data_IF_516469630720
#
_entry.id   IF_516469630720
#
_cell.length_a   1.000
_cell.length_b   1.000
_cell.length_c   1.000
_cell.angle_alpha   90.00
_cell.angle_beta   90.00
_cell.angle_gamma   90.00
#
_symmetry.space_group_name_H-M   'P 1'
#
loop_
_entity.id
_entity.type
_entity.pdbx_description
1 polymer ?
#
# COMPACT_ATOMS: atom_id res chain seq x y z
N UNK A 1 0.85 -14.53 1.80
CA UNK A 1 -0.30 -13.91 2.02
C UNK A 1 -1.26 -14.01 3.54
N UNK A 2 -1.05 -13.38 4.66
CA UNK A 2 -1.37 -13.84 5.83
C UNK A 2 -2.89 -13.76 6.19
N UNK A 3 -3.68 -12.76 6.07
CA UNK A 3 -5.18 -13.31 6.60
C UNK A 3 -6.07 -12.23 6.43
N UNK A 4 -7.06 -12.87 5.27
CA UNK A 4 -8.29 -12.65 4.81
C UNK A 4 -7.60 -10.52 3.87
N UNK A 5 -6.65 -11.15 2.87
CA UNK A 5 -5.97 -9.70 2.27
C UNK A 5 -6.97 -9.40 1.37
N UNK A 6 -6.59 -7.96 0.55
CA UNK A 6 -7.52 -7.04 0.37
C UNK A 6 -6.91 -6.81 -0.99
N UNK A 7 -6.42 -5.60 -0.88
CA UNK A 7 -5.75 -4.75 -2.18
C UNK A 7 -4.74 -5.88 -2.53
N UNK A 8 -4.31 -6.05 -3.71
CA UNK A 8 -3.23 -6.44 -4.56
C UNK A 8 -2.68 -5.35 -5.92
N UNK A 9 -1.84 -4.54 -5.66
CA UNK A 9 -1.54 -3.31 -6.33
C UNK A 9 -0.69 -3.83 -7.20
N UNK A 10 -0.37 -4.07 -8.34
CA UNK A 10 1.15 -3.77 -9.29
C UNK A 10 1.76 -2.69 -9.48
N UNK A 11 3.13 -2.75 -8.92
CA UNK A 11 4.14 -1.12 -8.79
C UNK A 11 4.36 -0.66 -10.04
N UNK A 12 4.66 0.17 -10.90
CA UNK A 12 4.99 0.76 -12.06
C UNK A 12 6.22 0.65 -12.21
N UNK A 13 7.12 -0.09 -11.77
CA UNK A 13 8.33 -0.71 -12.20
C UNK A 13 8.50 -1.91 -12.87
N UNK A 14 7.12 -2.44 -12.72
CA UNK A 14 6.58 -3.54 -13.49
C UNK A 14 7.25 -5.29 -12.75
N UNK A 15 7.84 -4.85 -11.22
CA UNK A 15 8.49 -5.94 -10.48
C UNK A 15 7.87 -6.53 -9.41
N UNK A 16 7.13 -5.59 -9.15
CA UNK A 16 6.50 -6.30 -7.77
C UNK A 16 4.83 -6.10 -7.69
N UNK A 17 3.71 -7.58 -6.87
CA UNK A 17 2.35 -7.22 -6.22
C UNK A 17 2.74 -6.81 -5.04
N UNK A 18 1.93 -5.61 -4.45
CA UNK A 18 2.00 -5.26 -3.37
C UNK A 18 0.41 -6.01 -2.68
N UNK A 19 0.38 -7.18 -1.96
CA UNK A 19 -0.07 -7.63 -1.32
C UNK A 19 -0.95 -7.28 0.32
N UNK A 20 -2.31 -6.29 0.62
CA UNK A 20 -2.05 -5.69 1.78
C UNK A 20 -3.00 -6.71 3.06
N UNK A 21 -2.51 -6.62 3.97
CA UNK A 21 -3.02 -7.99 5.09
C UNK A 21 -4.19 -7.62 5.65
N UNK A 22 -4.87 -6.75 5.67
CA UNK A 22 -6.00 -6.41 6.20
C UNK A 22 -6.78 -7.25 7.84
N UNK A 23 -6.51 -8.45 8.11
CA UNK A 23 -6.79 -8.69 9.32
C UNK A 23 -5.44 -8.97 9.97
N UNK A 24 -4.47 -8.98 9.05
CA UNK A 24 -2.32 -8.93 9.33
C UNK A 24 -2.31 -7.13 9.18
N UNK A 25 -1.79 -6.85 10.29
CA UNK A 25 -0.87 -5.47 10.00
C UNK A 25 0.21 -5.53 9.43
N UNK A 26 0.26 -5.57 8.25
CA UNK A 26 1.15 -6.37 7.29
C UNK A 26 1.15 -6.14 5.60
N UNK A 27 2.12 -5.87 4.62
CA UNK A 27 2.15 -6.16 3.63
C UNK A 27 2.87 -6.80 3.48
N UNK A 28 2.80 -7.56 1.92
CA UNK A 28 3.52 -8.42 1.73
C UNK A 28 3.77 -8.26 0.06
N UNK A 29 4.73 -8.11 0.09
CA UNK A 29 5.48 -7.52 -1.31
C UNK A 29 6.21 -9.05 -2.12
N UNK A 30 5.36 -9.23 -3.33
CA UNK A 30 5.76 -10.50 -4.31
C UNK A 30 6.34 -10.02 -5.99
N UNK A 31 7.52 -10.57 -5.69
CA UNK A 31 8.79 -10.40 -7.23
C UNK A 31 7.86 -11.08 -8.40
N UNK A 32 7.33 -10.87 -8.98
CA UNK A 32 6.88 -10.59 -10.55
C UNK A 32 7.22 -12.39 -11.42
N UNK A 33 9.06 -11.34 -11.51
CA UNK A 33 9.93 -12.56 -12.03
C UNK A 33 9.87 -14.44 -11.37
N UNK A 34 10.44 -13.79 -10.19
CA UNK A 34 9.97 -14.89 -9.43
C UNK A 34 8.86 -15.81 -9.31
N UNK A 35 7.52 -15.21 -9.22
CA UNK A 35 6.03 -16.18 -9.92
C UNK A 35 6.61 -16.83 -11.46
N UNK A 36 7.12 -16.19 -11.98
CA UNK A 36 7.21 -16.78 -13.18
C UNK A 36 8.34 -18.07 -13.16
N UNK A 37 9.29 -18.04 -12.40
CA UNK A 37 10.38 -18.85 -12.42
C UNK A 37 9.65 -20.09 -11.63
N UNK A 38 8.51 -19.95 -10.45
CA UNK A 38 7.89 -20.87 -10.24
C UNK A 38 7.34 -21.91 -11.08
N UNK A 39 6.43 -20.87 -12.27
CA UNK A 39 5.66 -21.84 -13.11
C UNK A 39 6.41 -22.72 -13.84
N UNK A 40 7.72 -21.88 -13.99
CA UNK A 40 8.66 -22.45 -15.14
C UNK A 40 9.49 -23.67 -14.63
N UNK A 41 9.24 -24.17 -13.45
CA UNK A 41 9.48 -25.24 -11.68
C UNK A 41 11.18 -24.72 -11.73
N UNK A 42 11.62 -23.63 -11.81
CA UNK A 42 12.85 -23.35 -11.32
C UNK A 42 12.67 -23.24 -10.06
N UNK A 43 11.32 -23.03 -9.35
CA UNK A 43 11.92 -22.42 -7.81
C UNK A 43 10.53 -23.85 -7.17
N UNK A 44 11.20 -24.35 -5.58
CA UNK A 44 10.56 -25.37 -5.21
C UNK A 44 8.86 -25.42 -4.65
N UNK A 45 8.99 -23.87 -3.70
CA UNK A 45 7.96 -23.32 -3.50
C UNK A 45 7.45 -21.76 -3.56
N UNK A 46 6.08 -21.78 -3.39
CA UNK A 46 5.67 -20.25 -4.10
C UNK A 46 5.96 -19.68 -3.32
N UNK A 47 6.19 -19.27 -1.80
CA UNK A 47 6.43 -18.90 -1.10
C UNK A 47 7.78 -17.58 -1.53
N UNK A 48 8.95 -18.51 -2.07
CA UNK A 48 10.40 -17.69 -2.57
C UNK A 48 9.85 -16.76 -3.32
N UNK A 49 8.61 -16.17 -4.02
CA UNK A 49 8.79 -15.21 -4.74
C UNK A 49 7.97 -14.27 -3.72
N UNK A 50 8.21 -14.38 -2.46
CA UNK A 50 7.65 -12.99 -1.52
C UNK A 50 9.03 -12.60 -0.83
N UNK A 51 9.17 -11.51 -1.30
CA UNK A 51 10.67 -10.40 -1.32
C UNK A 51 10.15 -9.46 0.05
N UNK A 52 9.45 -9.82 0.87
CA UNK A 52 9.10 -8.77 1.70
C UNK A 52 7.48 -8.92 2.30
N UNK A 53 7.93 -9.58 3.34
CA UNK A 53 6.32 -9.29 4.57
C UNK A 53 6.45 -8.10 5.69
N UNK A 54 6.60 -6.86 6.02
CA UNK A 54 6.52 -6.06 6.74
C UNK A 54 5.45 -5.41 7.40
N UNK A 55 5.59 -5.16 8.69
CA UNK A 55 4.25 -4.46 9.52
C UNK A 55 4.45 -3.09 9.05
N UNK A 56 3.11 -2.54 8.59
CA UNK A 56 2.58 -1.23 8.02
C UNK A 56 1.90 -0.44 9.20
N UNK A 57 1.08 -1.27 10.10
CA UNK A 57 -0.01 -0.52 10.76
C UNK A 57 -1.31 -1.35 10.81
N UNK A 58 -2.36 -0.84 11.24
CA UNK A 58 -3.67 -2.24 11.55
C UNK A 58 -4.76 -1.88 10.12
N UNK A 59 -4.97 -2.60 9.93
CA UNK A 59 -6.39 -2.61 9.00
C UNK A 59 -5.61 -1.96 7.30
N UNK A 60 -4.41 -2.82 6.83
CA UNK A 60 -3.65 -2.39 5.47
C UNK A 60 -4.95 -3.18 4.53
N UNK A 61 -5.24 -2.41 3.52
CA UNK A 61 -6.53 -2.40 2.74
C UNK A 61 -5.55 -2.43 1.17
N UNK A 62 -5.38 -1.02 0.75
CA UNK A 62 -5.23 -0.84 -0.79
C UNK A 62 -3.49 0.37 -0.74
N UNK A 63 -3.17 -0.16 -1.69
CA UNK A 63 -2.02 0.45 -2.23
C UNK A 63 -1.73 0.76 -3.59
N UNK A 64 -1.25 2.24 -3.29
CA UNK A 64 -0.36 3.32 -4.22
C UNK A 64 0.80 3.76 -4.42
N UNK A 65 1.21 4.30 -5.63
CA UNK A 65 2.97 4.24 -6.02
C UNK A 65 3.69 5.49 -6.40
N UNK A 66 4.47 6.49 -6.03
CA UNK A 66 4.61 7.77 -7.20
C UNK A 66 6.01 7.46 -7.73
N UNK A 67 5.95 6.09 -8.90
CA UNK A 67 6.89 5.96 -9.17
C UNK A 67 8.66 6.53 -9.06
N UNK A 68 9.07 6.82 -7.42
CA UNK A 68 10.29 6.19 -7.27
C UNK A 68 11.00 5.78 -6.02
N UNK A 69 9.68 4.51 -6.29
CA UNK A 69 9.84 3.26 -5.25
C UNK A 69 9.36 3.21 -4.26
N UNK A 70 8.51 4.23 -3.65
CA UNK A 70 7.61 4.34 -2.75
C UNK A 70 5.97 4.20 -2.84
N UNK A 71 5.69 3.24 -1.72
CA UNK A 71 4.16 2.84 -1.80
C UNK A 71 3.48 3.73 -0.62
N UNK A 72 2.09 3.71 -1.02
CA UNK A 72 1.23 4.74 0.09
C UNK A 72 0.19 3.40 0.42
N UNK A 73 -0.41 3.03 1.48
CA UNK A 73 -1.09 2.00 1.92
C UNK A 73 -2.05 2.53 3.03
N UNK A 74 -3.38 2.20 2.45
CA UNK A 74 -3.86 3.23 3.63
C UNK A 74 -4.36 1.86 4.72
N UNK A 75 -4.43 2.23 5.91
CA UNK A 75 -4.39 1.86 7.23
C UNK A 75 -6.04 2.11 7.70
N UNK A 76 -7.12 1.42 7.16
CA UNK A 76 -8.62 1.55 7.51
C UNK A 76 -8.63 1.97 9.17
N UNK A 77 -7.95 0.85 10.50
CA UNK A 77 -8.49 1.16 11.43
C UNK A 77 -7.47 2.27 12.39
N UNK A 78 -6.28 2.37 11.94
CA UNK A 78 -5.62 3.62 11.97
C UNK A 78 -5.59 4.93 11.73
N UNK A 79 -6.93 5.22 10.64
CA UNK A 79 -7.47 5.92 9.55
C UNK A 79 -6.20 6.73 9.52
N UNK A 80 -5.20 6.17 8.47
CA UNK A 80 -4.09 6.91 8.18
C UNK A 80 -3.89 6.46 6.54
N UNK A 81 -2.35 7.01 6.23
CA UNK A 81 -1.94 6.33 5.20
C UNK A 81 -0.89 6.47 5.35
N UNK A 82 0.17 5.29 5.05
CA UNK A 82 1.34 5.47 5.43
C UNK A 82 2.33 5.34 4.30
N UNK A 83 3.15 6.39 4.04
CA UNK A 83 4.12 6.28 3.08
C UNK A 83 5.48 4.63 3.20
N UNK A 84 6.09 3.77 2.50
CA UNK A 84 6.59 3.29 2.60
C UNK A 84 7.70 2.70 1.55
N UNK A 85 9.12 2.67 1.91
CA UNK A 85 9.89 1.96 0.36
C UNK A 85 10.02 0.91 0.51
N UNK A 86 9.37 0.39 -0.56
CA UNK A 86 9.80 -1.05 -1.33
C UNK A 86 11.17 -1.46 -0.95
N UNK A 87 12.04 -0.98 -1.49
CA UNK A 87 13.94 -1.94 -1.31
C UNK A 87 13.86 -1.97 -0.26
N UNK A 88 13.96 -0.89 0.63
CA UNK A 88 14.23 -0.40 1.79
C UNK A 88 13.61 -1.62 3.10
N UNK A 89 12.37 -2.07 2.57
CA UNK A 89 11.43 -3.35 3.09
C UNK A 89 11.67 -4.38 2.47
N UNK A 90 12.59 -4.76 1.70
CA UNK A 90 13.06 -6.27 1.37
C UNK A 90 14.60 -6.42 1.70
N UNK A 91 15.32 -5.09 2.21
CA UNK A 91 16.71 -4.99 3.05
C UNK A 91 16.40 -5.69 4.19
N UNK A 92 15.03 -4.79 4.90
CA UNK A 92 14.45 -4.98 6.27
C UNK A 92 14.11 -7.10 6.36
N UNK A 93 13.40 -6.91 5.49
CA UNK A 93 12.92 -8.34 5.72
C UNK A 93 14.14 -9.62 5.47
N UNK A 94 15.23 -9.39 4.34
CA UNK A 94 16.58 -10.14 4.37
C UNK A 94 17.21 -10.01 5.53
N UNK A 95 16.63 -9.11 7.00
CA UNK A 95 17.69 -8.94 8.03
C UNK A 95 18.16 -7.76 8.13
N UNK A 96 18.11 -7.03 7.58
CA UNK A 96 19.51 -5.43 7.62
C UNK A 96 17.97 -4.53 8.71
N UNK A 97 18.25 -4.79 9.91
CA UNK A 97 17.73 -4.00 10.76
C UNK A 97 17.54 -2.50 11.16
N UNK A 98 18.61 -1.98 10.05
CA UNK A 98 19.06 -0.53 9.99
C UNK A 98 18.11 0.13 8.40
N UNK A 99 17.56 -1.01 8.21
CA UNK A 99 16.63 0.11 6.64
C UNK A 99 15.28 0.01 7.35
N UNK A 100 15.16 1.52 6.95
CA UNK A 100 14.01 2.17 8.03
C UNK A 100 13.17 2.26 6.45
N UNK A 101 11.95 1.38 6.63
CA UNK A 101 11.43 0.93 5.28
C UNK A 101 9.95 2.17 5.08
N UNK A 102 9.53 2.57 6.75
CA UNK A 102 8.77 3.61 6.65
C UNK A 102 9.45 4.90 6.80
N UNK A 103 8.31 5.59 5.64
CA UNK A 103 9.00 7.01 5.58
C UNK A 103 8.58 7.93 6.34
N UNK A 104 6.49 8.05 5.94
CA UNK A 104 6.06 8.92 7.09
C UNK A 104 4.91 8.08 6.93
N UNK A 105 3.33 9.21 8.00
CA UNK A 105 2.26 8.63 8.60
C UNK A 105 1.72 10.00 8.09
N UNK A 106 0.28 9.88 7.49
CA UNK A 106 -0.44 10.75 7.32
C UNK A 106 -2.30 10.35 7.67
N UNK A 107 -2.68 11.43 8.67
CA UNK A 107 -3.71 11.25 9.25
C UNK A 107 -4.72 11.43 8.45
N UNK A 108 -5.85 9.98 7.95
CA UNK A 108 -6.69 10.79 6.92
C UNK A 108 -8.36 10.36 7.76
N UNK A 109 -9.54 10.83 7.14
CA UNK A 109 -10.43 11.54 7.50
C UNK A 109 -11.76 10.61 7.15
N UNK A 110 -12.37 9.47 7.32
CA UNK A 110 -11.68 8.35 8.53
C UNK A 110 -11.93 7.07 7.62
N UNK A 111 -11.26 6.10 8.10
CA UNK A 111 -11.69 4.98 7.28
C UNK A 111 -10.97 4.70 5.98
N UNK A 112 -9.90 4.81 5.56
CA UNK A 112 -9.72 4.92 4.19
C UNK A 112 -9.00 3.43 3.54
N UNK A 113 -10.41 3.56 2.44
CA UNK A 113 -10.58 2.61 1.75
C UNK A 113 -9.75 1.90 0.64
N UNK A 114 -9.79 2.36 -0.52
CA UNK A 114 -9.06 2.60 -1.74
C UNK A 114 -8.24 4.14 -1.47
N UNK A 115 -6.87 3.68 -2.44
CA UNK A 115 -6.60 4.91 -2.93
C UNK A 115 -5.72 4.71 -4.18
N UNK A 116 -5.65 6.14 -4.68
CA UNK A 116 -5.07 5.86 -5.96
C UNK A 116 -3.75 7.39 -5.99
N UNK A 117 -2.86 6.84 -6.76
CA UNK A 117 -2.33 8.74 -7.59
C UNK A 117 -1.83 8.43 -8.90
N UNK A 118 -2.03 9.75 -9.15
CA UNK A 118 -1.91 10.13 -11.00
C UNK A 118 -1.09 9.17 -11.69
N UNK A 119 -1.23 8.23 -12.83
CA UNK A 119 -0.48 7.63 -13.34
C UNK A 119 -0.03 6.36 -12.89
N UNK A 120 -0.36 6.31 -11.31
CA UNK A 120 0.43 4.91 -10.30
C UNK A 120 0.18 3.80 -10.79
N UNK A 121 -0.96 3.55 -11.65
CA UNK A 121 -1.33 2.11 -12.67
C UNK A 121 -0.61 2.20 -13.76
N UNK A 122 0.35 3.09 -13.96
CA UNK A 122 1.17 3.04 -15.62
C UNK A 122 2.66 3.11 -15.12
N UNK A 123 3.55 2.75 -16.09
CA UNK A 123 4.99 3.25 -16.03
C UNK A 123 4.85 4.83 -16.38
N UNK A 124 3.93 5.81 -16.56
CA UNK A 124 4.19 6.92 -16.29
C UNK A 124 3.70 7.60 -15.07
N UNK A 125 3.96 6.98 -13.94
CA UNK A 125 3.57 7.24 -12.83
C UNK A 125 4.06 8.43 -11.84
N UNK A 126 4.00 9.84 -11.90
CA UNK A 126 4.45 10.94 -11.85
C UNK A 126 4.71 11.38 -10.46
N UNK A 127 4.10 10.64 -9.29
CA UNK A 127 4.37 11.12 -7.81
C UNK A 127 3.91 12.78 -7.58
N UNK A 128 2.90 13.21 -8.41
CA UNK A 128 2.46 14.43 -7.84
C UNK A 128 0.90 14.35 -6.89
N UNK A 129 0.09 13.70 -7.40
CA UNK A 129 -1.53 13.76 -6.36
C UNK A 129 -1.69 12.61 -6.33
N UNK A 130 -2.50 12.34 -4.56
CA UNK A 130 -2.89 10.78 -4.10
C UNK A 130 -4.33 10.95 -3.62
N UNK A 131 -5.69 10.67 -4.13
CA UNK A 131 -6.82 10.70 -3.77
C UNK A 131 -7.17 9.16 -3.24
N UNK A 132 -7.84 9.53 -2.02
CA UNK A 132 -8.11 8.90 -0.81
C UNK A 132 -9.29 8.67 -0.22
N UNK A 133 -9.90 7.05 -0.85
CA UNK A 133 -11.14 7.16 -0.42
C UNK A 133 -11.72 6.84 0.86
N UNK A 134 -12.21 7.73 1.61
CA UNK A 134 -12.41 8.05 3.30
C UNK A 134 -13.66 7.30 3.55
N UNK A 135 -14.74 6.35 4.39
CA UNK A 135 -15.55 5.68 4.13
C UNK A 135 -16.87 6.25 5.46
N UNK A 136 -16.39 7.22 6.21
CA UNK A 136 -16.87 7.76 7.20
C UNK A 136 -16.31 9.37 7.13
N UNK A 137 -17.25 10.37 6.87
CA UNK A 137 -16.80 11.70 6.74
C UNK A 137 -17.02 12.69 8.61
N UNK A 138 -18.23 12.13 9.13
CA UNK A 138 -18.33 12.43 10.31
C UNK A 138 -18.24 14.07 10.26
N UNK A 139 -17.72 14.78 11.12
CA UNK A 139 -17.29 15.88 11.43
C UNK A 139 -16.79 16.75 10.17
N UNK A 140 -16.08 16.33 9.39
CA UNK A 140 -15.69 16.92 8.24
C UNK A 140 -15.99 17.86 7.18
N UNK A 141 -17.54 18.16 7.64
CA UNK A 141 -18.63 18.44 6.27
C UNK A 141 -19.70 19.12 7.67
N UNK A 142 -20.29 19.96 6.98
CA UNK A 142 -21.99 20.81 7.48
C UNK A 142 -22.66 19.36 7.56
N UNK A 143 -23.50 19.13 8.67
CA UNK A 143 -24.35 18.08 8.71
C UNK A 143 -25.28 18.12 8.12
N UNK A 144 -25.68 16.73 7.06
CA UNK A 144 -26.98 16.77 6.14
C UNK A 144 -27.93 15.57 6.67
N UNK A 145 -27.98 15.54 7.92
CA UNK A 145 -28.65 13.99 8.60
C UNK A 145 -28.43 12.94 8.84
N UNK A 146 -29.13 11.80 9.20
CA UNK A 146 -28.45 10.79 9.66
C UNK A 146 -27.44 9.88 7.95
N UNK A 147 -27.48 10.36 6.99
CA UNK A 147 -26.65 9.89 5.98
C UNK A 147 -25.42 10.25 5.28
N UNK A 148 -24.70 10.83 6.03
CA UNK A 148 -23.28 12.06 5.63
C UNK A 148 -22.66 11.03 4.28
N UNK A 149 -22.14 12.03 3.60
CA UNK A 149 -21.49 12.05 2.29
C UNK A 149 -20.11 10.86 3.06
N UNK A 150 -19.48 9.94 2.22
CA UNK A 150 -17.75 10.02 1.98
C UNK A 150 -16.99 11.02 2.32
N UNK A 151 -15.27 11.06 2.04
CA UNK A 151 -14.52 12.09 2.07
C UNK A 151 -13.72 11.58 1.28
N UNK A 152 -13.13 12.03 -0.08
CA UNK A 152 -12.20 12.62 -0.89
C UNK A 152 -11.91 13.50 -0.26
N UNK A 153 -10.05 12.43 -0.16
CA UNK A 153 -8.81 13.72 0.26
C UNK A 153 -7.73 13.69 -0.90
N UNK A 154 -7.41 14.74 -1.69
CA UNK A 154 -6.41 14.90 -2.09
C UNK A 154 -5.32 15.28 -1.33
N UNK A 155 -4.25 14.80 -1.67
CA UNK A 155 -2.88 15.08 -1.12
C UNK A 155 -1.79 15.37 -2.26
N UNK A 156 -0.98 16.03 -1.84
CA UNK A 156 0.32 16.71 -2.84
C UNK A 156 1.38 15.79 -2.34
N UNK A 157 1.89 14.90 -3.26
CA UNK A 157 3.16 13.98 -2.80
C UNK A 157 4.24 14.20 -3.40
N UNK A 158 4.06 15.26 -4.14
CA UNK A 158 5.21 16.01 -4.68
C UNK A 158 6.71 15.91 -3.96
N UNK A 159 6.51 15.80 -2.87
CA UNK A 159 7.91 16.16 -1.71
C UNK A 159 8.88 14.73 -1.47
#
# INVERSE_FOLDING_TARGET
VPKNPHGVNASPDQKYFICAGKLSPTATVIELAKVLDWFDGKSEKLDDAIVAEVEIGLGPLHTAFDGRGNAYTTLFLDSQIVKWNIDKAIAFHKGDKNATYVVDRLDVHYQPGHINATHSETVAADGKFLAVGCKFSKDRFLPVGPFHPENEQLIDISG
#
